data_IF_414656366493
#
_entry.id   IF_414656366493
#
_cell.length_a   1.000
_cell.length_b   1.000
_cell.length_c   1.000
_cell.angle_alpha   90.00
_cell.angle_beta   90.00
_cell.angle_gamma   90.00
#
_symmetry.space_group_name_H-M   'P 1'
#
loop_
_entity.id
_entity.type
_entity.pdbx_description
1 polymer ?
#
# COMPACT_ATOMS: atom_id res chain seq x y z
N UNK A 1 -15.42 -28.35 7.48
CA UNK A 1 -14.94 -29.33 6.11
C UNK A 1 -13.87 -28.77 5.40
N UNK A 2 -12.29 -29.34 5.36
CA UNK A 2 -11.46 -29.02 4.87
C UNK A 2 -11.87 -28.56 3.01
N UNK A 3 -10.84 -27.70 2.57
CA UNK A 3 -10.85 -27.31 1.02
C UNK A 3 -11.11 -28.22 0.36
N UNK A 4 -10.07 -29.00 0.24
CA UNK A 4 -9.74 -30.19 -0.07
C UNK A 4 -10.13 -31.80 -0.28
N UNK A 5 -11.24 -31.59 0.59
CA UNK A 5 -12.48 -32.73 0.66
C UNK A 5 -13.70 -32.20 0.07
N UNK A 6 -14.07 -31.02 -0.03
CA UNK A 6 -14.91 -30.54 -0.75
C UNK A 6 -14.84 -30.69 -2.45
N UNK A 7 -13.73 -30.14 -2.56
CA UNK A 7 -12.86 -30.37 -4.14
C UNK A 7 -12.88 -31.77 -4.34
N UNK A 8 -12.15 -32.71 -3.69
CA UNK A 8 -12.57 -34.11 -3.85
C UNK A 8 -14.28 -34.79 -4.17
N UNK A 9 -15.30 -34.38 -3.43
CA UNK A 9 -16.70 -34.81 -3.55
C UNK A 9 -17.10 -33.95 -4.40
N UNK A 10 -16.97 -32.25 -4.91
CA UNK A 10 -17.61 -32.14 -6.02
C UNK A 10 -17.22 -32.52 -7.58
N UNK A 11 -15.82 -32.90 -7.61
CA UNK A 11 -15.25 -33.38 -8.88
C UNK A 11 -15.54 -35.21 -9.06
N UNK A 12 -16.67 -35.69 -8.06
CA UNK A 12 -17.01 -37.32 -8.15
C UNK A 12 -16.36 -38.13 -7.53
N UNK A 13 -15.09 -37.22 -7.10
CA UNK A 13 -14.00 -38.28 -6.24
C UNK A 13 -14.48 -39.00 -4.88
N UNK A 14 -13.78 -39.78 -4.18
CA UNK A 14 -14.06 -40.16 -2.80
C UNK A 14 -13.30 -39.92 -2.12
N UNK A 15 -13.88 -39.17 -0.99
CA UNK A 15 -13.08 -38.14 -0.04
C UNK A 15 -12.01 -38.94 0.61
N UNK A 16 -12.35 -40.40 0.80
CA UNK A 16 -11.39 -41.25 1.51
C UNK A 16 -10.39 -41.66 0.73
N UNK A 17 -10.66 -41.86 -0.93
CA UNK A 17 -9.67 -42.03 -1.73
C UNK A 17 -8.43 -41.47 -1.61
N UNK A 18 -7.40 -42.40 -1.41
CA UNK A 18 -6.02 -42.45 -1.64
C UNK A 18 -5.22 -42.55 -3.05
N UNK A 19 -5.99 -43.27 -3.86
CA UNK A 19 -5.24 -42.85 -5.18
C UNK A 19 -4.61 -42.17 -5.66
N UNK A 20 -3.73 -41.81 -6.90
CA UNK A 20 -2.97 -41.25 -7.20
C UNK A 20 -3.95 -40.18 -8.27
N UNK A 21 -5.07 -41.10 -8.83
CA UNK A 21 -6.15 -39.83 -10.20
C UNK A 21 -6.36 -38.85 -9.34
N UNK A 22 -6.70 -38.27 -8.71
CA UNK A 22 -7.02 -37.14 -7.95
C UNK A 22 -5.22 -36.37 -8.01
N UNK A 23 -4.63 -36.87 -7.67
CA UNK A 23 -3.85 -35.65 -7.56
C UNK A 23 -3.59 -35.61 -9.57
N UNK A 24 -2.94 -36.50 -10.31
CA UNK A 24 -2.68 -36.34 -11.43
C UNK A 24 -4.41 -35.49 -12.08
N UNK A 25 -5.07 -35.97 -11.39
CA UNK A 25 -6.03 -34.67 -12.01
C UNK A 25 -6.29 -33.50 -11.48
N UNK A 26 -6.02 -32.82 -10.17
CA UNK A 26 -5.36 -31.85 -9.98
C UNK A 26 -4.06 -30.89 -10.57
N UNK A 27 -3.08 -32.04 -11.49
CA UNK A 27 -1.94 -31.41 -11.75
C UNK A 27 -2.10 -30.50 -13.08
N UNK A 28 -3.37 -31.64 -13.59
CA UNK A 28 -3.85 -30.57 -14.83
C UNK A 28 -4.08 -29.17 -14.71
N UNK A 29 -3.46 -28.47 -15.20
CA UNK A 29 -3.03 -26.49 -15.62
C UNK A 29 -4.19 -26.30 -14.65
N UNK A 30 -5.47 -26.02 -15.47
CA UNK A 30 -6.67 -25.80 -15.44
C UNK A 30 -7.59 -25.79 -13.60
N UNK A 31 -7.33 -27.45 -13.71
CA UNK A 31 -7.59 -27.95 -12.09
C UNK A 31 -6.73 -27.35 -10.81
N UNK A 32 -5.16 -27.34 -11.22
CA UNK A 32 -4.35 -26.74 -10.04
C UNK A 32 -4.66 -25.22 -10.06
N UNK A 33 -5.25 -24.54 -10.99
CA UNK A 33 -5.33 -23.39 -10.94
C UNK A 33 -6.32 -22.62 -10.29
N UNK A 34 -7.78 -23.94 -10.28
CA UNK A 34 -8.57 -23.74 -9.67
C UNK A 34 -8.79 -24.03 -8.21
N UNK A 35 -8.23 -25.34 -8.12
CA UNK A 35 -7.76 -25.68 -6.46
C UNK A 35 -7.02 -24.75 -5.94
N UNK A 36 -5.89 -24.70 -6.33
CA UNK A 36 -5.50 -23.24 -5.76
C UNK A 36 -6.24 -22.10 -5.40
N UNK A 37 -6.60 -21.39 -6.09
CA UNK A 37 -7.55 -20.13 -5.89
C UNK A 37 -8.92 -20.76 -5.08
N UNK A 38 -9.53 -21.47 -4.98
CA UNK A 38 -10.24 -22.13 -3.82
C UNK A 38 -9.29 -22.32 -2.43
N UNK A 39 -8.54 -22.85 -2.60
CA UNK A 39 -7.66 -22.93 -0.99
C UNK A 39 -7.62 -21.65 -0.77
N UNK A 40 -7.01 -20.52 -1.62
CA UNK A 40 -6.55 -19.04 -1.38
C UNK A 40 -7.71 -18.62 -0.69
N UNK A 41 -8.61 -18.45 -0.97
CA UNK A 41 -10.14 -17.79 -1.28
C UNK A 41 -10.65 -18.54 0.55
N UNK A 42 -10.68 -19.50 0.82
CA UNK A 42 -10.77 -20.03 1.96
C UNK A 42 -9.81 -19.54 2.77
N UNK A 43 -8.62 -19.42 2.55
CA UNK A 43 -7.67 -18.84 3.31
C UNK A 43 -7.87 -17.39 3.87
N UNK A 44 -8.26 -16.35 2.97
CA UNK A 44 -8.80 -15.08 2.98
C UNK A 44 -10.37 -15.25 3.42
N UNK A 45 -10.91 -15.92 3.54
CA UNK A 45 -11.95 -15.86 4.50
C UNK A 45 -11.37 -16.47 6.54
N UNK A 46 -10.43 -16.92 6.50
CA UNK A 46 -10.02 -16.64 7.95
C UNK A 46 -9.87 -15.73 8.42
N UNK A 47 -10.76 -15.59 9.59
CA UNK A 47 -10.46 -13.82 10.33
C UNK A 47 -8.97 -13.54 10.82
N UNK A 48 -8.25 -14.39 11.50
CA UNK A 48 -6.76 -14.71 11.62
C UNK A 48 -6.15 -13.82 10.41
N UNK A 49 -6.43 -14.18 9.33
CA UNK A 49 -4.98 -13.70 7.97
C UNK A 49 -6.08 -12.12 7.52
N UNK A 50 -7.70 -12.17 7.52
CA UNK A 50 -8.41 -10.73 7.21
C UNK A 50 -8.06 -9.67 8.33
N UNK A 51 -7.13 -10.14 9.83
CA UNK A 51 -6.93 -8.74 10.65
C UNK A 51 -5.55 -8.72 10.14
N UNK A 52 -4.72 -9.34 9.75
CA UNK A 52 -3.36 -9.02 8.89
C UNK A 52 -3.33 -8.28 7.54
N UNK A 53 -4.49 -8.79 6.90
CA UNK A 53 -4.72 -8.67 5.51
C UNK A 53 -5.11 -6.91 5.34
N UNK A 54 -6.42 -7.00 6.26
CA UNK A 54 -7.28 -5.31 6.58
C UNK A 54 -5.85 -4.69 6.98
N UNK A 55 -5.77 -3.99 5.91
CA UNK A 55 -5.30 -2.40 6.13
C UNK A 55 -5.24 -1.75 7.87
N UNK A 56 -4.94 -1.71 9.06
CA UNK A 56 -5.55 -0.88 9.81
C UNK A 56 -6.29 0.70 9.41
N UNK A 57 -7.34 1.03 10.23
CA UNK A 57 -7.86 1.99 9.46
C UNK A 57 -7.18 3.47 9.98
N UNK A 58 -5.91 2.48 10.99
CA UNK A 58 -5.32 3.88 11.11
C UNK A 58 -4.30 4.07 10.25
N UNK A 59 -3.59 3.07 9.44
CA UNK A 59 -3.15 3.46 8.09
C UNK A 59 -3.28 4.05 6.70
N UNK A 60 -4.96 3.28 6.66
CA UNK A 60 -5.76 4.37 6.08
C UNK A 60 -6.00 5.92 5.93
N UNK A 61 -6.25 5.91 6.91
CA UNK A 61 -6.46 7.24 7.56
C UNK A 61 -5.04 8.12 7.75
N UNK A 62 -3.67 7.97 7.89
CA UNK A 62 -2.59 8.33 7.46
C UNK A 62 -2.49 8.43 5.96
N UNK A 63 -2.99 7.49 4.96
CA UNK A 63 -2.88 7.80 3.73
C UNK A 63 -3.51 8.83 3.26
N UNK A 64 -4.49 8.87 3.41
CA UNK A 64 -5.97 10.12 3.30
C UNK A 64 -5.68 11.30 4.11
N UNK A 65 -4.94 11.51 5.37
CA UNK A 65 -4.59 12.44 6.02
C UNK A 65 -3.13 13.37 5.38
N UNK A 66 -2.05 12.37 5.04
CA UNK A 66 -0.58 13.01 4.58
C UNK A 66 -0.36 13.77 3.64
N UNK A 67 -1.53 13.74 2.83
CA UNK A 67 -1.66 14.21 1.33
C UNK A 67 -2.72 15.09 0.93
N UNK A 68 -3.72 15.56 2.35
CA UNK A 68 -5.12 16.32 2.04
C UNK A 68 -4.61 17.58 1.82
N UNK A 69 -3.85 18.03 2.25
CA UNK A 69 -2.96 19.04 1.94
C UNK A 69 -2.94 20.40 0.80
N UNK A 70 -2.31 19.10 -0.20
CA UNK A 70 -1.56 19.28 -1.01
C UNK A 70 -2.74 18.63 -2.42
N UNK A 71 -3.76 17.80 -2.66
CA UNK A 71 -4.52 17.26 -3.33
C UNK A 71 -5.97 17.59 -3.46
N UNK A 72 -6.33 18.63 -2.55
CA UNK A 72 -7.47 19.31 -2.50
C UNK A 72 -7.43 20.56 -3.70
N UNK A 73 -6.39 20.49 -4.30
CA UNK A 73 -5.91 21.93 -5.76
C UNK A 73 -6.34 21.41 -6.64
N UNK A 74 -7.84 22.15 -7.78
CA UNK A 74 -8.27 22.28 -8.70
C UNK A 74 -7.17 22.37 -9.34
N UNK A 75 -7.01 21.30 -10.88
CA UNK A 75 -6.23 20.82 -12.05
C UNK A 75 -5.82 22.16 -12.27
N UNK A 76 -4.25 22.93 -12.08
CA UNK A 76 -4.60 24.25 -12.21
C UNK A 76 -3.66 25.05 -11.53
N UNK A 77 -3.76 25.08 -10.21
CA UNK A 77 -3.50 25.89 -8.97
C UNK A 77 -1.93 25.49 -8.27
N UNK A 78 -1.21 26.39 -8.46
CA UNK A 78 0.26 26.55 -7.83
C UNK A 78 0.19 25.86 -6.45
N UNK A 79 0.77 24.33 -6.01
CA UNK A 79 0.85 24.08 -4.70
C UNK A 79 0.97 25.31 -3.61
N UNK A 80 0.41 25.35 -2.38
CA UNK A 80 0.75 26.06 -1.41
C UNK A 80 2.36 25.65 -1.39
N UNK A 81 3.23 26.78 -1.04
CA UNK A 81 4.60 27.02 -0.70
C UNK A 81 4.36 27.23 0.86
N UNK A 82 4.85 25.93 1.45
CA UNK A 82 5.35 26.40 2.81
C UNK A 82 5.99 27.35 3.02
N UNK A 83 5.40 28.03 4.13
CA UNK A 83 6.03 29.55 4.90
C UNK A 83 7.33 28.94 5.09
N UNK A 84 8.15 28.95 4.04
CA UNK A 84 9.77 28.78 4.77
C UNK A 84 10.59 29.74 6.14
N UNK A 85 11.03 28.76 7.36
CA UNK A 85 11.66 29.42 7.91
C UNK A 85 11.98 30.97 7.47
N UNK A 86 11.69 32.16 7.60
CA UNK A 86 12.20 33.12 7.84
C UNK A 86 14.13 33.25 8.48
N UNK A 87 14.89 32.37 7.95
CA UNK A 87 16.20 32.42 8.86
C UNK A 87 16.71 33.39 8.54
N UNK A 88 17.00 34.58 9.35
CA UNK A 88 17.98 35.56 8.98
C UNK A 88 18.70 35.88 7.67
N UNK A 89 18.63 36.07 6.97
CA UNK A 89 19.15 36.17 5.94
C UNK A 89 19.36 37.61 5.12
N UNK A 90 18.33 38.05 6.09
CA UNK A 90 18.36 39.59 5.69
C UNK A 90 19.44 40.27 6.67
N UNK A 91 19.39 39.64 7.58
CA UNK A 91 20.41 41.01 8.53
C UNK A 91 21.66 40.90 7.96
N UNK A 92 22.51 39.61 7.47
CA UNK A 92 23.51 40.01 6.65
C UNK A 92 23.79 40.47 5.71
N UNK A 93 22.45 41.15 4.44
CA UNK A 93 22.73 41.89 3.55
C UNK A 93 23.24 43.39 3.96
N UNK A 94 22.41 43.69 4.82
CA UNK A 94 22.26 45.11 5.16
C UNK A 94 23.82 45.60 5.77
N UNK A 95 24.27 44.62 6.45
CA UNK A 95 25.84 44.71 6.99
C UNK A 95 26.83 45.23 6.45
N UNK A 96 26.51 44.51 4.58
CA UNK A 96 27.70 44.22 4.25
C UNK A 96 27.37 45.59 3.33
N UNK A 97 26.44 46.03 2.93
CA UNK A 97 25.98 47.05 2.55
C UNK A 97 26.26 48.30 3.02
N UNK A 98 26.18 48.65 4.34
CA UNK A 98 27.16 49.55 5.40
C UNK A 98 28.21 49.38 5.46
N UNK A 99 28.84 48.06 5.53
CA UNK A 99 30.75 48.09 5.41
C UNK A 99 30.96 48.64 3.79
N UNK A 100 29.80 48.38 3.39
CA UNK A 100 30.89 49.08 1.63
C UNK A 100 30.79 50.09 1.44
N UNK A 101 30.01 51.11 2.25
CA UNK A 101 29.31 52.65 1.82
C UNK A 101 30.59 53.36 2.36
N UNK A 102 30.75 52.50 3.79
CA UNK A 102 31.60 53.53 4.90
C UNK A 102 33.09 53.36 4.29
N UNK A 103 33.45 52.10 3.24
CA UNK A 103 35.00 52.44 2.64
C UNK A 103 35.08 53.32 1.44
N UNK A 104 34.34 53.66 1.30
CA UNK A 104 34.07 54.64 -0.27
C UNK A 104 33.73 56.23 0.23
N UNK A 105 33.94 56.52 1.40
CA UNK A 105 33.96 58.03 2.43
C UNK A 105 35.37 57.77 2.51
N UNK A 106 36.19 57.57 3.01
CA UNK A 106 37.56 57.48 3.52
C UNK A 106 38.73 57.68 2.34
#
# INVERSE_FOLDING_TARGET
>A
MGTYKDVKKENGFAVGDVSSEFKEWAMQTNNFLLLGNRIISRAEQNKILQEYTKLNDDFTNKLKEEHRWTDEKESGEKRPKPASPKVEIARTKQEQKERTKKKRED
#
